data_IF_346142715380
#
_entry.id   IF_346142715380
#
_cell.length_a   1.000
_cell.length_b   1.000
_cell.length_c   1.000
_cell.angle_alpha   90.00
_cell.angle_beta   90.00
_cell.angle_gamma   90.00
#
_symmetry.space_group_name_H-M   'P 1'
#
loop_
_entity.id
_entity.type
_entity.pdbx_description
1 polymer ?
#
# COMPACT_ATOMS: atom_id res chain seq x y z
N UNK A 1 33.16 -27.37 -15.31
CA UNK A 1 33.38 -27.22 -17.43
C UNK A 1 32.66 -25.73 -17.09
N UNK A 2 33.95 -25.16 -17.79
CA UNK A 2 33.31 -23.57 -18.66
C UNK A 2 32.86 -23.86 -20.16
N UNK A 3 32.34 -23.00 -20.59
CA UNK A 3 31.90 -22.92 -21.97
C UNK A 3 32.20 -23.15 -22.98
N UNK A 4 32.26 -23.27 -24.49
CA UNK A 4 33.54 -23.25 -25.28
C UNK A 4 33.61 -21.56 -25.56
N UNK A 5 35.20 -21.57 -25.96
CA UNK A 5 35.72 -20.53 -26.25
C UNK A 5 34.58 -19.56 -27.09
N UNK A 6 34.11 -20.31 -28.23
CA UNK A 6 33.29 -19.97 -28.91
C UNK A 6 32.30 -19.41 -28.49
N UNK A 7 31.14 -20.22 -27.20
CA UNK A 7 30.30 -19.11 -26.88
C UNK A 7 30.73 -18.22 -26.02
N UNK A 8 31.87 -17.85 -25.43
CA UNK A 8 32.19 -17.01 -24.55
C UNK A 8 32.44 -15.77 -25.45
N UNK A 9 33.01 -15.95 -26.65
CA UNK A 9 33.03 -14.60 -27.07
C UNK A 9 31.62 -14.10 -27.60
N UNK A 10 30.81 -15.07 -28.11
CA UNK A 10 29.43 -14.66 -28.19
C UNK A 10 28.82 -13.74 -27.27
N UNK A 11 29.25 -14.73 -26.47
CA UNK A 11 28.44 -14.31 -24.96
C UNK A 11 29.29 -12.70 -24.53
N UNK A 12 30.24 -12.70 -24.16
CA UNK A 12 30.41 -11.19 -24.51
C UNK A 12 30.50 -9.99 -24.59
N UNK A 13 30.52 -10.14 -26.45
CA UNK A 13 30.01 -9.44 -27.33
C UNK A 13 28.73 -9.13 -26.95
N UNK A 14 27.64 -10.18 -27.05
CA UNK A 14 26.53 -10.20 -26.53
C UNK A 14 26.50 -9.08 -25.60
N UNK A 15 27.09 -9.12 -24.35
CA UNK A 15 27.04 -8.50 -22.96
C UNK A 15 27.47 -7.04 -23.36
N UNK A 16 28.39 -6.97 -23.67
CA UNK A 16 28.99 -5.52 -23.84
C UNK A 16 28.14 -4.92 -24.57
N UNK A 17 27.25 -4.99 -25.35
CA UNK A 17 26.21 -4.61 -26.16
C UNK A 17 25.07 -4.38 -25.50
N UNK A 18 24.53 -5.36 -24.95
CA UNK A 18 23.53 -4.73 -23.82
C UNK A 18 24.00 -3.44 -22.77
N UNK A 19 25.12 -3.60 -22.34
CA UNK A 19 25.79 -3.00 -21.25
C UNK A 19 25.92 -1.67 -22.04
N UNK A 20 26.65 -1.87 -22.90
CA UNK A 20 26.16 0.21 -23.42
C UNK A 20 25.21 0.46 -23.85
N UNK A 21 24.24 -0.27 -24.45
CA UNK A 21 22.66 0.33 -24.92
C UNK A 21 22.33 0.57 -23.42
N UNK A 22 22.71 -0.12 -22.44
CA UNK A 22 21.98 0.38 -21.04
C UNK A 22 22.49 1.71 -20.59
N UNK A 23 23.82 1.76 -21.00
CA UNK A 23 24.36 2.89 -20.02
C UNK A 23 24.07 4.00 -20.65
N UNK A 24 23.78 3.87 -22.41
CA UNK A 24 23.36 4.88 -22.70
C UNK A 24 22.09 5.13 -22.68
N UNK A 25 21.21 4.96 -22.43
CA UNK A 25 19.20 4.60 -22.36
C UNK A 25 19.09 4.89 -20.66
N UNK A 26 20.16 4.54 -20.07
CA UNK A 26 19.81 4.33 -18.36
C UNK A 26 19.19 5.78 -17.96
N UNK A 27 18.82 6.71 -18.37
CA UNK A 27 18.48 7.77 -18.25
C UNK A 27 17.46 8.47 -19.13
N UNK A 28 16.93 7.52 -19.58
CA UNK A 28 15.66 7.71 -21.09
C UNK A 28 14.67 7.16 -20.72
N UNK A 29 13.25 7.60 -20.05
CA UNK A 29 11.69 7.02 -20.02
C UNK A 29 11.96 6.17 -19.00
N UNK A 30 13.05 5.95 -18.02
CA UNK A 30 12.81 5.12 -16.86
C UNK A 30 12.70 5.89 -15.52
N UNK A 31 11.34 5.40 -14.76
CA UNK A 31 11.50 5.68 -13.47
C UNK A 31 10.85 5.04 -12.79
N UNK A 32 11.11 5.39 -11.24
CA UNK A 32 10.82 4.10 -10.19
C UNK A 32 11.82 3.00 -10.25
N UNK A 33 10.85 1.88 -9.89
CA UNK A 33 11.81 0.45 -9.69
C UNK A 33 12.71 -0.12 -10.85
N UNK A 34 11.72 0.16 -11.98
CA UNK A 34 12.82 -0.36 -13.29
C UNK A 34 13.56 0.48 -13.48
N UNK A 35 14.20 1.95 -13.02
CA UNK A 35 15.05 2.86 -12.64
C UNK A 35 16.30 2.02 -12.12
N UNK A 36 15.66 1.70 -11.06
CA UNK A 36 16.70 1.25 -9.94
C UNK A 36 17.47 -0.32 -10.42
N UNK A 37 16.55 -1.13 -11.04
CA UNK A 37 17.09 -2.17 -11.83
C UNK A 37 18.51 -1.83 -13.02
N UNK A 38 17.79 -1.20 -13.65
CA UNK A 38 18.36 -0.39 -14.47
C UNK A 38 20.31 -0.20 -14.00
N UNK A 39 19.85 0.49 -13.04
CA UNK A 39 20.79 1.22 -11.87
C UNK A 39 21.90 -0.35 -11.62
N UNK A 40 20.99 -1.04 -10.64
CA UNK A 40 21.72 -2.14 -10.40
C UNK A 40 22.62 -3.10 -11.77
N UNK A 41 22.21 -3.02 -12.35
CA UNK A 41 22.75 -3.71 -14.14
C UNK A 41 24.07 -3.34 -14.11
N UNK A 42 23.71 -1.43 -14.39
CA UNK A 42 25.07 -0.96 -14.68
C UNK A 42 26.51 -0.95 -13.34
N UNK A 43 25.57 -1.14 -11.97
CA UNK A 43 26.64 -1.66 -11.32
C UNK A 43 27.47 -2.69 -11.45
N UNK A 44 25.74 -4.18 -11.45
CA UNK A 44 27.21 -5.02 -11.74
C UNK A 44 28.00 -5.21 -12.85
N UNK A 45 27.70 -4.45 -14.05
CA UNK A 45 29.05 -4.21 -15.38
C UNK A 45 29.82 -3.60 -14.85
N UNK A 46 30.12 -2.57 -13.59
CA UNK A 46 31.04 -1.81 -13.65
C UNK A 46 31.75 -2.81 -12.48
N UNK A 47 31.47 -3.20 -12.17
CA UNK A 47 32.19 -4.35 -11.23
C UNK A 47 32.71 -5.55 -11.80
N UNK A 48 32.01 -6.27 -12.53
CA UNK A 48 32.50 -7.58 -13.38
C UNK A 48 33.35 -7.50 -14.74
N UNK A 49 33.33 -6.20 -15.53
CA UNK A 49 33.79 -6.21 -16.64
C UNK A 49 35.04 -5.55 -16.57
N UNK A 50 36.12 -6.22 -17.07
CA UNK A 50 37.37 -5.03 -16.45
C UNK A 50 37.51 -3.82 -17.38
N UNK A 51 38.37 -2.85 -17.42
CA UNK A 51 37.77 -1.64 -17.82
C UNK A 51 37.17 -0.76 -18.05
N UNK A 52 35.99 -1.08 -16.70
CA UNK A 52 34.36 -0.38 -17.04
C UNK A 52 34.34 0.21 -15.50
N UNK A 53 35.02 0.79 -14.75
CA UNK A 53 35.23 1.53 -13.88
C UNK A 53 33.93 3.00 -14.00
N UNK A 54 33.75 3.06 -14.81
CA UNK A 54 33.42 4.18 -15.26
C UNK A 54 31.74 4.19 -15.08
N UNK A 55 31.25 2.81 -15.45
CA UNK A 55 29.37 2.57 -15.26
C UNK A 55 29.60 2.72 -13.76
N UNK A 56 29.51 2.01 -13.31
CA UNK A 56 30.53 1.65 -11.67
C UNK A 56 30.09 3.40 -10.99
N UNK A 57 30.82 4.26 -11.36
CA UNK A 57 30.87 6.07 -10.75
C UNK A 57 29.33 6.74 -11.85
N UNK A 58 29.21 6.25 -13.16
CA UNK A 58 27.73 6.82 -13.47
C UNK A 58 26.61 5.92 -12.42
N UNK A 59 26.48 4.76 -12.51
CA UNK A 59 25.70 3.84 -11.62
C UNK A 59 25.41 4.79 -10.10
N UNK A 60 27.12 4.56 -9.41
CA UNK A 60 26.46 4.85 -7.65
C UNK A 60 26.06 6.71 -7.76
N UNK A 61 26.24 7.48 -9.02
CA UNK A 61 25.95 9.20 -9.09
C UNK A 61 24.37 8.74 -9.07
N UNK A 62 23.73 7.91 -10.35
CA UNK A 62 22.46 7.66 -10.15
C UNK A 62 22.08 7.30 -9.36
N UNK A 63 22.01 6.56 -8.48
CA UNK A 63 21.92 5.83 -7.59
C UNK A 63 21.67 6.76 -6.15
N UNK A 64 22.59 7.79 -6.06
CA UNK A 64 22.75 8.56 -4.51
C UNK A 64 21.52 9.84 -5.15
N UNK A 65 21.20 10.40 -6.52
CA UNK A 65 20.03 10.79 -6.99
C UNK A 65 18.65 9.78 -6.68
N UNK A 66 18.57 8.92 -7.19
CA UNK A 66 17.25 8.47 -7.35
C UNK A 66 17.09 7.91 -5.41
N UNK A 67 18.11 7.11 -4.78
CA UNK A 67 17.55 6.82 -3.06
C UNK A 67 16.57 8.29 -3.17
N UNK A 68 17.00 9.62 -3.01
CA UNK A 68 16.65 10.30 -2.85
C UNK A 68 15.38 11.23 -3.07
N UNK A 69 15.20 10.80 -4.41
CA UNK A 69 14.23 10.53 -5.40
C UNK A 69 12.40 9.68 -4.58
N UNK A 70 13.39 8.82 -3.81
CA UNK A 70 12.30 7.14 -4.07
C UNK A 70 12.10 6.64 -2.88
N UNK A 71 12.79 7.01 -1.53
CA UNK A 71 12.92 6.83 -0.71
C UNK A 71 12.74 8.06 0.52
N UNK A 72 11.33 8.20 1.02
CA UNK A 72 11.21 9.58 1.29
C UNK A 72 11.74 9.25 3.12
N UNK A 73 11.72 10.45 3.70
CA UNK A 73 12.05 10.63 4.93
C UNK A 73 11.63 9.77 6.44
N UNK A 74 10.64 9.42 5.62
CA UNK A 74 9.97 8.00 7.09
C UNK A 74 10.33 6.48 6.31
N UNK A 75 11.13 7.15 5.03
CA UNK A 75 11.56 5.48 4.67
C UNK A 75 10.63 4.42 3.74
N UNK A 76 9.40 5.30 3.20
CA UNK A 76 8.70 4.59 2.42
C UNK A 76 8.90 5.04 1.07
N UNK A 77 8.84 4.32 -0.16
CA UNK A 77 8.74 4.21 -1.46
C UNK A 77 7.99 5.10 -1.65
N UNK A 78 8.56 6.09 -2.58
CA UNK A 78 7.11 7.18 -3.27
C UNK A 78 5.94 7.02 -3.88
N UNK A 79 6.15 5.78 -4.37
CA UNK A 79 4.89 4.99 -4.93
C UNK A 79 3.78 5.00 -4.14
N UNK A 80 4.47 4.64 -2.45
CA UNK A 80 3.19 4.07 -1.71
C UNK A 80 2.88 3.06 -1.41
N UNK A 81 3.34 2.05 -2.15
CA UNK A 81 3.28 0.00 -2.51
C UNK A 81 4.35 -0.35 -1.69
N UNK A 82 3.93 -0.96 -0.93
CA UNK A 82 4.68 -2.14 -0.09
C UNK A 82 5.34 -2.97 -0.88
N UNK A 83 5.16 -3.51 -1.67
CA UNK A 83 5.77 -4.10 -2.50
C UNK A 83 6.80 -3.69 -3.39
N UNK A 84 6.50 -1.91 -3.66
CA UNK A 84 7.87 -1.93 -4.46
C UNK A 84 9.21 -1.06 -3.88
N UNK A 85 8.72 -1.06 -2.33
CA UNK A 85 9.21 -0.89 -1.07
C UNK A 85 10.60 -2.11 -0.98
N UNK A 86 9.92 -3.10 -1.19
CA UNK A 86 10.02 -4.55 -0.66
C UNK A 86 11.54 -4.44 -1.90
N UNK A 87 11.34 -4.35 -3.15
CA UNK A 87 11.67 -4.36 -4.58
C UNK A 87 13.31 -3.22 -4.57
N UNK A 88 12.84 -1.85 -4.04
CA UNK A 88 13.81 -1.03 -3.83
C UNK A 88 15.09 -1.39 -2.81
N UNK A 89 14.38 -1.87 -1.69
CA UNK A 89 15.46 -2.70 -0.79
C UNK A 89 16.25 -3.61 -0.92
N UNK A 90 15.81 -4.96 -1.84
CA UNK A 90 16.18 -5.87 -2.49
C UNK A 90 17.63 -4.99 -3.14
N UNK A 91 17.19 -4.48 -4.20
CA UNK A 91 18.27 -3.72 -5.38
C UNK A 91 19.42 -2.88 -4.42
N UNK A 92 18.85 -2.45 -3.48
CA UNK A 92 19.89 -1.51 -2.25
C UNK A 92 20.95 -2.40 -1.42
N UNK A 93 20.35 -3.67 -1.50
CA UNK A 93 21.10 -4.43 -0.81
C UNK A 93 21.64 -5.61 -1.55
N UNK A 94 21.45 -5.69 -2.66
CA UNK A 94 22.50 -6.61 -3.99
C UNK A 94 23.34 -5.78 -4.20
N UNK A 95 23.05 -4.20 -4.76
CA UNK A 95 24.10 -3.21 -4.84
C UNK A 95 25.49 -3.09 -3.38
N UNK A 96 25.02 -3.21 -2.18
CA UNK A 96 25.99 -3.54 -1.41
C UNK A 96 26.89 -4.86 -1.65
N UNK A 97 25.93 -5.68 -1.33
CA UNK A 97 26.75 -6.79 -1.85
C UNK A 97 28.24 -7.08 -2.80
N UNK A 98 26.87 -6.56 -3.55
CA UNK A 98 27.96 -6.26 -4.76
C UNK A 98 29.44 -5.39 -4.84
N UNK A 99 29.24 -4.31 -4.18
CA UNK A 99 30.36 -3.52 -4.01
C UNK A 99 31.53 -4.05 -2.87
N UNK A 100 30.89 -5.08 -1.43
CA UNK A 100 31.97 -5.76 -0.53
C UNK A 100 32.59 -6.84 -1.41
N UNK A 101 31.82 -7.27 -2.31
CA UNK A 101 32.40 -8.46 -3.29
C UNK A 101 33.51 -7.71 -4.25
N UNK A 102 33.56 -7.28 -4.70
CA UNK A 102 34.02 -5.85 -5.37
C UNK A 102 35.38 -5.52 -4.64
N UNK A 103 35.50 -5.37 -3.41
CA UNK A 103 36.44 -5.00 -2.40
C UNK A 103 35.85 -3.47 -2.57
N UNK A 104 34.98 -2.78 -2.91
CA UNK A 104 35.17 -1.58 -2.76
C UNK A 104 33.79 -0.46 -1.16
N UNK A 105 33.90 0.51 -0.72
CA UNK A 105 33.20 0.91 0.70
C UNK A 105 31.83 0.89 -0.11
N UNK A 106 30.48 0.95 0.75
CA UNK A 106 29.35 1.01 0.34
C UNK A 106 29.35 2.72 0.66
N UNK A 107 28.43 3.09 -0.29
CA UNK A 107 28.12 4.52 0.11
C UNK A 107 27.21 4.72 1.21
N UNK A 108 27.43 5.87 2.07
CA UNK A 108 26.19 6.49 3.56
C UNK A 108 24.91 6.43 2.97
N UNK A 109 24.78 6.54 1.61
CA UNK A 109 23.36 6.62 1.47
C UNK A 109 22.74 5.66 1.32
N UNK A 110 23.53 4.54 0.63
CA UNK A 110 22.84 3.15 0.59
C UNK A 110 22.15 2.51 2.52
N UNK A 111 23.22 2.66 3.69
CA UNK A 111 22.96 2.57 4.49
C UNK A 111 22.15 2.95 5.56
N UNK A 112 21.91 4.22 5.05
CA UNK A 112 20.72 5.25 5.74
C UNK A 112 19.50 5.25 5.25
N UNK A 113 19.80 5.01 3.76
CA UNK A 113 18.30 4.76 2.78
C UNK A 113 17.19 3.36 3.72
N UNK A 114 18.56 2.04 3.96
CA UNK A 114 18.07 0.92 4.73
C UNK A 114 17.48 0.91 6.12
N UNK A 115 18.33 2.34 6.54
CA UNK A 115 17.87 1.93 7.77
C UNK A 115 16.53 3.08 8.12
N UNK A 116 15.86 3.21 6.88
CA UNK A 116 14.32 4.24 7.13
C UNK A 116 13.87 3.16 6.21
N UNK A 117 14.21 2.73 5.92
CA UNK A 117 13.23 1.25 4.90
C UNK A 117 12.83 0.58 5.41
N UNK A 118 13.97 0.00 6.05
CA UNK A 118 13.08 -1.37 7.05
C UNK A 118 12.38 -1.50 7.93
N UNK A 119 12.08 0.12 9.16
CA UNK A 119 11.10 0.00 9.48
C UNK A 119 9.57 0.19 9.11
N UNK A 120 9.88 1.03 7.72
CA UNK A 120 8.62 1.56 6.83
C UNK A 120 8.37 -0.30 6.59
N UNK A 121 8.94 -0.55 5.73
CA UNK A 121 8.58 -2.04 5.37
C UNK A 121 7.87 -3.04 6.30
N UNK A 122 8.37 -2.63 7.93
CA UNK A 122 7.86 -3.45 9.07
C UNK A 122 6.25 -2.61 9.23
N UNK A 123 5.95 -1.84 9.10
CA UNK A 123 5.23 -0.81 9.41
C UNK A 123 3.81 -1.04 8.44
N UNK A 124 4.39 -2.02 7.24
CA UNK A 124 3.56 -2.42 6.61
C UNK A 124 2.73 -4.04 6.10
N UNK A 125 3.03 -4.46 7.74
CA UNK A 125 2.87 -5.96 7.80
C UNK A 125 2.14 -5.97 8.61
N UNK A 126 0.83 -7.11 8.43
CA UNK A 126 0.35 -7.59 9.77
C UNK A 126 0.99 -8.29 10.92
N UNK A 127 0.28 -8.36 11.67
CA UNK A 127 1.03 -9.54 12.58
C UNK A 127 0.84 -11.52 12.10
N UNK A 128 0.18 -11.30 10.67
CA UNK A 128 0.62 -12.98 9.98
C UNK A 128 1.89 -12.75 8.87
N UNK A 129 2.67 -11.40 9.24
CA UNK A 129 4.04 -11.12 8.40
C UNK A 129 3.97 -10.78 7.65
N UNK A 130 2.53 -10.77 6.23
CA UNK A 130 2.50 -10.66 5.21
C UNK A 130 2.20 -9.01 4.94
N UNK A 131 2.32 -8.32 3.58
CA UNK A 131 2.35 -7.08 3.28
C UNK A 131 0.80 -6.87 4.01
N UNK A 132 -0.12 -5.68 4.29
CA UNK A 132 -1.32 -5.08 3.94
C UNK A 132 -1.24 -4.37 2.55
N UNK A 133 -2.69 -4.70 1.73
CA UNK A 133 -2.67 -4.52 0.12
C UNK A 133 -2.78 -3.03 -0.21
N UNK A 134 -2.11 -2.47 -0.13
CA UNK A 134 -2.29 -0.94 -0.58
C UNK A 134 -1.07 -0.77 -2.18
N UNK A 135 -1.61 -0.03 -2.71
CA UNK A 135 -1.11 0.61 -4.34
C UNK A 135 0.04 -0.70 -4.97
N UNK A 136 -1.33 -1.52 -5.24
CA UNK A 136 -0.44 -2.48 -5.75
C UNK A 136 -0.25 -3.87 -5.09
N UNK A 137 -0.20 -3.45 -4.40
CA UNK A 137 0.37 -5.01 -2.87
C UNK A 137 -0.12 -6.20 -3.26
N UNK A 138 0.87 -7.65 -3.65
CA UNK A 138 0.17 -8.86 -2.89
C UNK A 138 0.75 -8.76 -1.38
N UNK A 139 0.02 -9.98 -0.46
CA UNK A 139 0.55 -10.48 0.42
C UNK A 139 2.04 -10.32 0.60
N UNK A 140 2.91 -10.44 -0.29
CA UNK A 140 4.11 -10.87 -0.58
C UNK A 140 4.39 -12.45 0.25
N UNK A 141 6.08 -12.47 -0.41
CA UNK A 141 6.64 -13.72 0.02
C UNK A 141 7.13 -13.73 1.60
N UNK A 142 6.47 -14.27 2.67
CA UNK A 142 7.14 -14.02 4.12
C UNK A 142 8.74 -14.29 3.82
N UNK A 143 8.85 -15.30 3.76
CA UNK A 143 10.15 -16.23 3.63
C UNK A 143 11.53 -14.66 3.00
N UNK A 144 10.83 -14.33 1.84
CA UNK A 144 11.34 -13.90 1.44
C UNK A 144 12.19 -12.32 2.26
N UNK A 145 10.61 -11.84 2.61
CA UNK A 145 10.80 -10.29 3.24
C UNK A 145 11.77 -10.83 5.00
N UNK A 146 11.48 -11.96 5.40
CA UNK A 146 12.26 -12.40 6.60
C UNK A 146 13.42 -12.58 6.05
N UNK A 147 14.35 -13.07 4.84
CA UNK A 147 15.60 -12.85 4.62
C UNK A 147 16.07 -11.98 4.64
N UNK A 148 15.28 -10.30 3.77
CA UNK A 148 15.98 -9.46 3.44
C UNK A 148 15.72 -8.57 4.47
N UNK A 149 15.15 -8.95 5.56
CA UNK A 149 14.88 -8.06 6.97
C UNK A 149 16.32 -8.58 7.74
N UNK A 150 17.00 -9.17 7.57
CA UNK A 150 17.72 -10.35 8.39
C UNK A 150 19.07 -9.05 7.49
N UNK A 151 19.47 -9.86 6.15
CA UNK A 151 19.99 -9.19 5.18
C UNK A 151 20.27 -7.37 5.72
N UNK A 152 19.18 -6.62 5.39
CA UNK A 152 19.17 -5.46 5.73
C UNK A 152 20.12 -4.83 7.10
N UNK A 153 19.87 -5.63 7.91
CA UNK A 153 20.79 -4.89 9.48
C UNK A 153 20.76 -4.37 10.26
N UNK A 154 18.99 -4.03 9.88
CA UNK A 154 18.24 -2.79 10.75
C UNK A 154 17.85 -2.86 12.10
N UNK A 155 18.22 -2.10 12.88
CA UNK A 155 17.59 -2.46 14.56
C UNK A 155 16.69 -1.98 15.09
N UNK A 156 16.06 -0.57 13.91
CA UNK A 156 15.54 0.73 14.02
C UNK A 156 13.77 -0.25 14.24
N UNK A 157 12.90 0.18 15.85
CA UNK A 157 11.65 0.23 15.97
C UNK A 157 10.71 0.54 15.14
N UNK A 158 9.86 -0.20 14.62
CA UNK A 158 8.45 -0.33 13.92
C UNK A 158 8.08 1.17 14.34
N UNK A 159 7.65 1.87 12.88
CA UNK A 159 6.43 3.18 13.00
C UNK A 159 5.28 3.01 13.34
N UNK A 160 4.55 4.12 13.86
CA UNK A 160 3.21 3.97 14.09
C UNK A 160 2.84 5.00 13.02
N UNK A 161 3.67 6.21 12.60
CA UNK A 161 3.21 6.91 11.52
C UNK A 161 4.51 7.18 10.39
N UNK A 162 3.70 7.27 9.22
CA UNK A 162 4.79 7.51 8.14
C UNK A 162 4.27 8.80 7.47
N UNK A 163 4.16 9.82 7.99
CA UNK A 163 3.62 11.30 7.33
C UNK A 163 4.00 11.65 6.26
N UNK A 164 5.32 11.22 5.65
CA UNK A 164 5.18 11.34 3.95
C UNK A 164 5.07 10.41 2.93
N UNK A 165 5.21 9.40 3.42
CA UNK A 165 4.29 8.30 2.69
C UNK A 165 3.05 8.57 2.90
N UNK A 166 2.42 8.78 3.95
CA UNK A 166 0.92 9.32 4.25
C UNK A 166 0.37 8.07 4.83
N UNK A 167 0.50 7.13 5.70
CA UNK A 167 -0.22 6.09 7.13
C UNK A 167 0.09 6.24 8.01
N UNK A 168 -0.62 5.88 8.56
CA UNK A 168 -1.38 5.96 10.15
C UNK A 168 -0.94 4.32 10.34
N UNK A 169 -0.49 3.47 11.42
CA UNK A 169 -0.64 2.41 12.14
C UNK A 169 -1.33 2.71 13.43
N UNK A 170 -2.75 1.90 14.10
CA UNK A 170 -3.14 1.71 14.94
C UNK A 170 -2.86 0.41 15.13
N UNK A 171 -2.28 0.30 16.45
CA UNK A 171 -1.86 -0.90 17.27
C UNK A 171 -2.56 -1.01 19.06
N UNK A 172 -3.38 -1.70 19.13
CA UNK A 172 -3.92 -1.97 20.15
C UNK A 172 -3.70 -3.12 20.88
N UNK A 173 -3.18 -3.52 22.03
CA UNK A 173 -3.12 -5.33 22.29
C UNK A 173 -2.79 -5.96 21.19
N UNK A 174 -3.94 -7.00 20.82
CA UNK A 174 -2.91 -7.70 19.69
C UNK A 174 -4.04 -7.57 18.14
N UNK A 175 -4.56 -6.03 18.34
CA UNK A 175 -5.28 -5.64 17.45
C UNK A 175 -4.59 -4.69 16.33
N UNK A 176 -4.35 -4.48 15.18
CA UNK A 176 -3.78 -3.49 14.81
C UNK A 176 -4.66 -3.23 13.13
N UNK A 177 -4.45 -1.84 12.24
CA UNK A 177 -5.03 -1.13 11.71
C UNK A 177 -3.90 -0.57 11.04
N UNK A 178 -4.58 -0.49 9.82
CA UNK A 178 -3.16 0.50 8.74
C UNK A 178 -4.01 0.82 8.25
N UNK A 179 -4.08 2.26 8.07
CA UNK A 179 -4.79 3.30 7.36
C UNK A 179 -3.94 4.10 6.27
N UNK A 180 -4.74 4.36 4.93
CA UNK A 180 -4.05 5.31 3.88
C UNK A 180 -4.55 6.90 4.38
N UNK A 181 -3.88 7.62 4.74
CA UNK A 181 -4.00 9.06 5.16
C UNK A 181 -3.41 10.03 4.05
N UNK A 182 -2.77 9.71 2.93
CA UNK A 182 -1.45 10.40 2.07
C UNK A 182 -2.36 10.62 0.70
N UNK A 183 -1.10 11.54 0.53
CA UNK A 183 -1.98 12.17 -1.55
C UNK A 183 -1.30 10.96 -2.25
N UNK A 184 -2.17 10.81 -2.74
CA UNK A 184 -1.58 10.49 -4.26
C UNK A 184 -0.13 10.57 -4.52
N UNK A 185 0.49 9.50 -5.07
CA UNK A 185 2.27 9.96 -5.53
C UNK A 185 1.87 10.36 -6.88
N UNK A 186 2.90 11.92 -7.25
CA UNK A 186 3.33 12.57 -8.56
C UNK A 186 3.40 11.85 -9.66
N UNK A 187 2.71 11.76 -10.37
CA UNK A 187 3.60 11.08 -11.83
C UNK A 187 4.81 11.36 -12.17
N UNK A 188 5.81 10.09 -12.60
CA UNK A 188 5.59 8.99 -13.12
C UNK A 188 4.82 8.18 -11.83
N UNK A 189 5.23 8.15 -10.50
CA UNK A 189 5.03 7.42 -9.75
C UNK A 189 3.58 6.75 -8.73
N UNK A 190 2.45 7.13 -9.73
CA UNK A 190 1.09 6.90 -9.86
C UNK A 190 0.50 5.68 -10.47
N UNK A 191 1.11 5.20 -11.41
CA UNK A 191 1.11 4.65 -12.80
C UNK A 191 0.14 3.36 -12.01
N UNK A 192 0.79 2.83 -10.60
CA UNK A 192 0.08 1.95 -10.25
C UNK A 192 -0.48 2.40 -8.33
N UNK A 193 -0.85 3.17 -8.18
CA UNK A 193 -1.84 4.10 -6.95
C UNK A 193 -3.35 3.49 -7.50
N UNK A 194 -3.71 3.23 -6.34
CA UNK A 194 -5.17 2.79 -5.93
C UNK A 194 -5.82 4.25 -5.56
N UNK A 195 -6.75 3.89 -6.20
CA UNK A 195 -8.08 5.49 -5.86
C UNK A 195 -8.78 5.48 -4.75
N UNK A 196 -8.20 4.95 -3.89
CA UNK A 196 -8.85 4.82 -2.33
C UNK A 196 -8.17 5.47 -0.95
N UNK A 197 -8.54 6.78 -1.38
CA UNK A 197 -7.83 7.55 0.26
C UNK A 197 -8.82 7.50 1.42
N UNK A 198 -8.23 7.04 2.42
CA UNK A 198 -8.86 7.09 3.58
C UNK A 198 -8.87 5.39 3.74
N UNK A 199 -8.44 4.58 3.05
CA UNK A 199 -8.62 3.07 3.04
C UNK A 199 -8.06 2.70 4.04
N UNK A 200 -8.64 1.43 5.07
CA UNK A 200 -7.95 0.73 6.10
C UNK A 200 -8.03 -1.00 5.97
N UNK A 201 -7.09 -1.26 6.45
CA UNK A 201 -7.14 -2.72 7.04
C UNK A 201 -7.27 -3.11 8.56
N UNK A 202 -7.36 -4.11 8.97
CA UNK A 202 -7.55 -4.55 10.35
C UNK A 202 -7.33 -6.11 10.31
N UNK A 203 -6.49 -6.58 11.19
CA UNK A 203 -6.32 -7.89 11.83
C UNK A 203 -6.30 -7.87 13.47
N UNK A 204 -6.81 -9.22 13.76
CA UNK A 204 -6.46 -9.49 15.09
C UNK A 204 -5.60 -10.72 15.39
N UNK A 205 -4.66 -10.55 16.14
CA UNK A 205 -3.19 -11.43 16.03
C UNK A 205 -2.71 -11.71 14.50
N UNK A 206 -2.75 -12.69 14.23
CA UNK A 206 -2.50 -13.24 12.93
C UNK A 206 -3.67 -13.51 12.11
N UNK A 207 -4.69 -13.20 12.21
CA UNK A 207 -6.02 -13.43 11.76
C UNK A 207 -6.40 -11.76 10.74
N UNK A 208 -6.52 -11.80 9.49
CA UNK A 208 -7.17 -10.59 9.06
C UNK A 208 -8.54 -10.59 9.30
N UNK A 209 -9.13 -9.89 9.44
CA UNK A 209 -10.46 -9.24 8.78
C UNK A 209 -11.22 -8.31 8.24
N UNK A 210 -10.72 -7.31 8.27
CA UNK A 210 -11.43 -6.18 7.16
C UNK A 210 -10.04 -5.84 6.02
N UNK A 211 -9.96 -6.14 4.73
CA UNK A 211 -8.79 -6.32 3.96
C UNK A 211 -9.57 -5.50 2.68
N UNK A 212 -8.60 -5.20 1.89
CA UNK A 212 -8.56 -4.57 0.47
C UNK A 212 -8.61 -5.84 -0.39
N UNK A 213 -9.08 -5.43 -1.50
CA UNK A 213 -9.39 -6.47 -2.31
C UNK A 213 -7.75 -7.45 -3.39
N UNK A 214 -6.45 -6.43 -2.84
CA UNK A 214 -5.39 -6.97 -3.86
C UNK A 214 -4.93 -5.84 -5.08
N UNK A 215 -4.14 -7.09 -5.97
CA UNK A 215 -3.41 -6.45 -6.75
C UNK A 215 -3.30 -7.73 -7.28
N UNK A 216 -3.45 -7.28 -9.06
CA UNK A 216 -2.90 -8.63 -9.87
C UNK A 216 -1.28 -8.69 -10.72
N UNK A 217 -0.67 -9.54 -10.59
CA UNK A 217 0.54 -9.59 -11.06
C UNK A 217 0.95 -9.39 -12.63
N UNK A 218 0.15 -9.62 -13.10
CA UNK A 218 0.15 -10.01 -14.63
C UNK A 218 -1.15 -9.48 -15.88
N UNK A 219 -2.21 -9.55 -15.02
CA UNK A 219 -3.50 -9.14 -16.13
C UNK A 219 -3.55 -7.75 -15.74
N UNK A 220 -3.49 -6.93 -17.27
CA UNK A 220 -3.87 -5.32 -16.73
C UNK A 220 -5.50 -5.16 -16.60
N UNK A 221 -6.34 -5.75 -17.19
CA UNK A 221 -8.01 -5.23 -16.59
C UNK A 221 -7.85 -5.80 -15.32
N UNK A 222 -7.71 -6.51 -14.30
CA UNK A 222 -7.16 -6.83 -13.10
C UNK A 222 -6.65 -5.41 -12.45
N UNK A 223 -5.59 -5.56 -12.83
CA UNK A 223 -4.79 -4.49 -12.17
C UNK A 223 -5.19 -2.93 -12.27
N UNK A 224 -6.37 -3.10 -13.20
CA UNK A 224 -7.03 -1.81 -13.37
C UNK A 224 -8.59 -1.86 -12.26
N UNK A 225 -9.03 -2.82 -12.64
CA UNK A 225 -10.11 -2.80 -12.00
C UNK A 225 -9.72 -2.82 -9.92
N UNK A 226 -8.85 -3.26 -9.83
CA UNK A 226 -8.20 -3.44 -8.21
C UNK A 226 -7.49 -1.84 -7.71
N UNK A 227 -7.44 -1.16 -9.06
CA UNK A 227 -7.66 0.63 -8.20
C UNK A 227 -8.38 1.28 -8.22
N UNK A 228 -9.54 0.82 -7.84
CA UNK A 228 -10.65 1.17 -7.92
C UNK A 228 -11.61 1.65 -6.47
N UNK A 229 -11.92 2.52 -5.92
CA UNK A 229 -12.90 2.57 -4.67
C UNK A 229 -13.55 1.77 -4.19
N UNK A 230 -14.56 1.74 -4.58
CA UNK A 230 -15.21 0.29 -4.59
C UNK A 230 -14.59 -1.36 -4.41
N UNK A 231 -12.80 -1.81 -4.78
CA UNK A 231 -12.30 -2.60 -4.10
C UNK A 231 -11.25 -2.32 -3.02
N UNK A 232 -11.79 -1.77 -2.27
CA UNK A 232 -11.01 -1.17 -1.04
C UNK A 232 -12.35 -0.85 0.36
N UNK A 233 -11.59 -1.00 1.70
CA UNK A 233 -12.31 -0.43 2.48
C UNK A 233 -12.70 0.64 2.43
N UNK A 234 -13.46 1.74 1.71
CA UNK A 234 -13.39 2.92 1.00
C UNK A 234 -14.61 3.03 1.43
N UNK A 235 -15.30 4.91 1.34
CA UNK A 235 -16.59 5.14 0.73
C UNK A 235 -16.69 5.87 -0.72
N UNK A 236 -17.77 5.34 -1.52
CA UNK A 236 -17.85 6.13 -3.04
C UNK A 236 -19.12 6.85 -2.80
N UNK A 237 -19.43 7.63 -3.70
CA UNK A 237 -20.38 8.87 -3.89
C UNK A 237 -20.74 8.34 -5.85
N UNK A 238 -21.99 7.98 -5.55
CA UNK A 238 -22.51 7.42 -7.00
C UNK A 238 -21.56 6.66 -7.74
N UNK A 239 -21.12 5.81 -6.67
CA UNK A 239 -19.94 4.63 -7.30
C UNK A 239 -18.85 5.02 -8.08
N UNK A 240 -18.64 6.46 -7.59
CA UNK A 240 -17.49 7.07 -8.66
C UNK A 240 -16.32 6.75 -7.56
N UNK A 241 -15.05 6.76 -8.34
CA UNK A 241 -13.66 6.58 -7.61
C UNK A 241 -13.55 8.14 -7.51
N UNK A 242 -12.87 8.08 -6.02
CA UNK A 242 -12.28 9.23 -5.71
C UNK A 242 -11.06 10.11 -6.18
N UNK A 243 -10.65 9.08 -6.96
CA UNK A 243 -9.57 9.83 -8.19
C UNK A 243 -9.63 9.40 -9.17
N UNK A 244 -9.42 10.09 -10.86
CA UNK A 244 -9.90 9.12 -11.66
C UNK A 244 -8.57 8.70 -12.09
N UNK A 245 -9.04 7.57 -13.10
CA UNK A 245 -8.01 6.90 -13.80
C UNK A 245 -7.46 6.72 -15.44
N UNK A 246 -6.55 7.13 -15.70
CA UNK A 246 -6.26 7.41 -17.32
C UNK A 246 -5.93 6.16 -18.04
N UNK A 247 -6.17 5.90 -19.14
CA UNK A 247 -5.88 4.59 -19.85
C UNK A 247 -4.69 4.11 -19.79
N UNK A 248 -3.56 5.14 -19.34
CA UNK A 248 -2.11 5.37 -19.46
C UNK A 248 -1.90 4.78 -17.93
N UNK A 249 -2.65 4.56 -17.17
CA UNK A 249 -2.83 4.46 -15.65
C UNK A 249 -2.35 5.43 -14.43
N UNK A 250 -2.44 6.38 -14.96
CA UNK A 250 -1.58 7.57 -14.28
C UNK A 250 -2.71 8.19 -13.63
N UNK A 251 -2.95 8.67 -12.39
CA UNK A 251 -4.03 8.95 -11.09
C UNK A 251 -4.29 10.48 -12.18
N UNK A 252 -5.84 10.84 -12.51
CA UNK A 252 -6.12 12.41 -12.37
C UNK A 252 -6.91 12.65 -11.41
N UNK A 253 -7.47 13.94 -11.55
CA UNK A 253 -8.48 14.13 -10.33
C UNK A 253 -7.82 14.32 -8.90
N UNK A 254 -6.50 13.96 -8.50
CA UNK A 254 -6.02 13.41 -7.10
C UNK A 254 -6.95 14.72 -5.93
N UNK A 255 -6.58 13.96 -5.40
CA UNK A 255 -7.30 15.02 -4.11
C UNK A 255 -6.00 15.88 -3.65
N UNK A 256 -6.43 17.21 -3.72
CA UNK A 256 -5.93 18.27 -2.78
C UNK A 256 -5.17 18.59 -1.94
N UNK A 257 -6.39 18.53 -1.06
CA UNK A 257 -6.35 18.70 0.32
C UNK A 257 -6.59 17.28 1.33
N UNK A 258 -5.92 16.73 1.83
CA UNK A 258 -5.49 16.05 2.93
C UNK A 258 -5.55 16.46 3.84
N UNK A 259 -6.53 16.11 5.13
CA UNK A 259 -6.20 16.60 6.48
C UNK A 259 -5.51 14.88 7.47
N UNK A 260 -5.06 15.20 8.64
CA UNK A 260 -4.42 14.10 9.26
C UNK A 260 -4.61 14.57 10.54
N UNK A 261 -5.10 14.12 11.68
CA UNK A 261 -4.59 14.66 13.07
C UNK A 261 -4.85 12.81 13.82
N UNK A 262 -3.98 13.21 14.94
CA UNK A 262 -3.17 12.10 15.16
C UNK A 262 -3.68 12.05 16.65
N UNK A 263 -4.39 11.55 17.73
CA UNK A 263 -4.09 11.49 19.27
C UNK A 263 -4.07 10.08 19.81
N UNK A 264 -3.40 9.62 20.64
CA UNK A 264 -3.00 8.59 21.22
C UNK A 264 -2.80 9.08 22.63
N UNK A 265 -3.49 7.83 23.49
CA UNK A 265 -3.74 7.91 24.81
C UNK A 265 -2.91 6.66 25.15
N UNK A 266 -3.05 6.18 26.57
CA UNK A 266 -2.95 4.63 27.41
C UNK A 266 -3.94 4.40 26.77
N UNK A 267 -3.57 3.21 25.88
CA UNK A 267 -4.66 2.34 25.39
C UNK A 267 -5.86 2.48 24.40
N UNK A 268 -5.38 3.73 24.02
CA UNK A 268 -6.48 4.19 22.91
C UNK A 268 -5.52 5.12 21.93
N UNK A 269 -6.26 4.87 20.21
CA UNK A 269 -5.67 5.90 19.09
C UNK A 269 -6.94 6.02 18.31
N UNK A 270 -6.68 7.44 18.14
CA UNK A 270 -7.55 8.18 17.49
C UNK A 270 -7.07 8.62 16.20
N UNK A 271 -7.85 8.32 14.96
CA UNK A 271 -7.11 9.41 13.78
C UNK A 271 -8.50 9.60 12.71
N UNK A 272 -8.12 10.85 12.73
CA UNK A 272 -8.64 11.55 12.23
C UNK A 272 -8.30 12.44 10.63
N UNK A 273 -8.73 11.43 9.59
CA UNK A 273 -8.13 12.14 8.20
C UNK A 273 -9.42 12.85 7.31
N UNK A 274 -8.93 13.42 6.03
CA UNK A 274 -10.31 13.86 5.71
C UNK A 274 -9.71 14.26 4.11
N UNK A 275 -9.98 13.76 2.72
CA UNK A 275 -10.18 14.09 1.76
C UNK A 275 -11.03 15.07 0.57
N UNK A 276 -10.66 15.92 -0.05
CA UNK A 276 -11.39 16.49 -1.23
C UNK A 276 -11.78 15.49 -2.68
N UNK A 277 -11.30 14.80 -2.13
CA UNK A 277 -11.49 13.64 -4.14
C UNK A 277 -12.80 14.09 -4.76
N UNK A 278 -14.11 13.74 -3.78
CA UNK A 278 -15.47 14.02 -4.58
C UNK A 278 -15.48 15.35 -4.73
N UNK A 279 -14.93 16.85 -4.43
CA UNK A 279 -15.51 17.89 -4.33
C UNK A 279 -15.64 18.68 -5.88
N UNK A 280 -14.25 18.36 -6.93
CA UNK A 280 -14.53 18.59 -8.53
C UNK A 280 -15.60 18.18 -8.83
N UNK A 281 -16.47 16.62 -8.06
CA UNK A 281 -17.19 16.13 -9.08
C UNK A 281 -18.86 16.68 -8.33
N UNK A 282 -18.98 17.08 -7.13
CA UNK A 282 -20.39 17.13 -6.87
C UNK A 282 -20.13 18.02 -5.15
N UNK A 283 -19.03 18.68 -5.31
CA UNK A 283 -18.79 19.51 -4.04
C UNK A 283 -18.64 19.31 -2.27
N UNK A 284 -18.89 17.70 -2.66
CA UNK A 284 -18.19 16.88 -1.56
C UNK A 284 -17.10 16.75 -0.72
N UNK A 285 -16.80 16.84 0.43
CA UNK A 285 -15.91 16.60 1.17
C UNK A 285 -15.74 15.50 1.92
N UNK A 286 -14.60 14.18 2.37
CA UNK A 286 -15.08 12.93 2.91
C UNK A 286 -14.51 13.37 4.17
N UNK A 287 -14.59 12.69 5.25
CA UNK A 287 -13.72 12.73 6.19
C UNK A 287 -14.05 11.61 6.59
N UNK A 288 -12.82 11.05 7.61
CA UNK A 288 -13.25 9.28 8.04
C UNK A 288 -12.40 10.23 9.73
N UNK A 289 -12.94 9.23 10.47
CA UNK A 289 -12.63 9.22 12.31
C UNK A 289 -12.62 7.50 12.30
N UNK A 290 -11.17 7.00 12.79
CA UNK A 290 -11.61 5.91 13.67
C UNK A 290 -10.75 6.22 15.36
N UNK A 291 -11.62 6.03 15.99
CA UNK A 291 -11.13 5.19 17.67
C UNK A 291 -11.00 3.81 17.87
N UNK A 292 -9.76 3.66 18.15
CA UNK A 292 -9.53 2.12 18.35
C UNK A 292 -9.24 2.15 19.82
N UNK A 293 -9.26 1.06 20.93
CA UNK A 293 -9.36 1.28 21.78
C UNK A 293 -9.66 -0.48 22.53
N UNK A 294 -9.67 -0.26 23.89
CA UNK A 294 -10.04 -1.62 24.79
C UNK A 294 -8.74 -2.93 24.26
N UNK A 295 -7.73 -2.88 24.05
CA UNK A 295 -6.82 -3.88 23.95
C UNK A 295 -6.80 -4.81 22.43
N UNK A 296 -6.93 -3.87 21.64
CA UNK A 296 -7.71 -3.80 20.55
C UNK A 296 -9.26 -4.51 20.49
N UNK A 297 -10.27 -4.56 21.50
CA UNK A 297 -11.64 -4.83 20.98
C UNK A 297 -12.56 -4.47 20.38
N UNK A 298 -12.01 -2.76 20.72
CA UNK A 298 -13.42 -2.27 20.42
C UNK A 298 -12.58 -0.76 19.18
N UNK A 299 -12.77 -1.15 17.60
CA UNK A 299 -13.24 -0.44 16.71
C UNK A 299 -14.09 0.44 16.54
N UNK A 300 -14.37 1.59 16.78
CA UNK A 300 -15.43 3.15 16.53
C UNK A 300 -14.98 3.42 14.73
N UNK A 301 -15.88 3.93 14.04
CA UNK A 301 -15.61 4.40 12.96
C UNK A 301 -16.64 5.57 12.70
N UNK A 302 -16.24 6.62 11.83
CA UNK A 302 -17.21 7.83 11.72
C UNK A 302 -17.21 7.96 10.20
N UNK A 303 -18.30 7.95 9.07
CA UNK A 303 -17.73 8.68 7.78
C UNK A 303 -18.34 10.16 8.07
N UNK A 304 -17.83 11.05 7.58
CA UNK A 304 -18.46 12.62 7.66
C UNK A 304 -18.75 12.93 6.17
N UNK A 305 -19.30 13.22 5.23
CA UNK A 305 -19.59 14.07 4.49
C UNK A 305 -20.75 15.71 4.36
N UNK A 306 -19.63 16.70 3.84
CA UNK A 306 -20.25 17.95 4.13
C UNK A 306 -19.83 18.82 2.59
N UNK A 307 -21.11 19.04 2.06
CA UNK A 307 -21.16 19.77 0.97
C UNK A 307 -20.86 21.27 1.51
N UNK A 308 -20.23 22.13 0.92
CA UNK A 308 -19.99 23.41 1.81
C UNK A 308 -20.53 24.29 0.64
N UNK A 309 -21.00 23.94 -0.58
CA UNK A 309 -21.26 24.73 -1.70
C UNK A 309 -22.76 24.65 -1.83
N UNK A 310 -23.58 23.48 -0.96
CA UNK A 310 -24.96 23.30 -1.25
C UNK A 310 -25.21 21.97 -2.05
N UNK A 311 -25.90 21.08 -1.29
CA UNK A 311 -26.46 20.51 -2.51
C UNK A 311 -27.36 20.65 -3.51
N UNK A 312 -26.99 19.93 -5.10
CA UNK A 312 -27.86 20.35 -6.13
C UNK A 312 -28.80 19.16 -6.59
N UNK A 313 -28.55 17.73 -5.92
CA UNK A 313 -28.97 16.57 -6.05
C UNK A 313 -28.80 15.71 -4.60
N UNK A 314 -29.89 14.71 -4.62
CA UNK A 314 -29.30 13.75 -3.40
C UNK A 314 -28.06 13.24 -4.05
N UNK A 315 -27.09 11.98 -3.33
CA UNK A 315 -26.18 11.49 -3.87
C UNK A 315 -26.37 10.24 -3.03
N UNK A 316 -26.23 9.09 -4.07
CA UNK A 316 -26.10 7.49 -3.55
C UNK A 316 -24.71 7.31 -2.51
N UNK A 317 -24.88 6.41 -1.32
CA UNK A 317 -23.52 6.91 -0.47
C UNK A 317 -23.27 4.92 -0.04
N UNK A 318 -22.00 4.97 -0.81
CA UNK A 318 -21.98 3.03 0.06
C UNK A 318 -20.04 3.43 0.45
N UNK A 319 -20.41 2.84 2.18
CA UNK A 319 -19.23 2.70 2.64
C UNK A 319 -19.26 1.10 2.54
N UNK A 320 -18.04 0.55 2.48
CA UNK A 320 -17.38 -1.16 1.91
C UNK A 320 -16.53 -1.41 3.02
N UNK A 321 -16.62 -2.61 3.05
CA UNK A 321 -15.60 -3.38 4.06
C UNK A 321 -15.36 -4.72 3.85
N UNK A 322 -14.27 -4.88 3.00
CA UNK A 322 -13.89 -6.00 2.49
C UNK A 322 -13.48 -7.36 3.39
N UNK A 323 -14.33 -8.42 3.55
CA UNK A 323 -13.58 -9.59 4.72
C UNK A 323 -12.70 -10.30 4.06
N UNK A 324 -11.82 -10.81 5.11
CA UNK A 324 -11.01 -11.54 4.42
C UNK A 324 -11.41 -13.03 3.99
N UNK A 325 -10.91 -14.03 3.38
CA UNK A 325 -11.68 -14.83 2.92
C UNK A 325 -11.82 -16.08 3.61
N UNK A 326 -11.29 -15.41 4.69
CA UNK A 326 -11.64 -17.05 6.14
C UNK A 326 -12.31 -16.54 7.44
N UNK A 327 -13.01 -15.41 6.73
CA UNK A 327 -14.22 -14.60 8.03
C UNK A 327 -15.32 -15.19 7.18
N UNK A 328 -16.27 -15.47 8.25
CA UNK A 328 -17.47 -16.30 8.14
C UNK A 328 -18.29 -15.18 8.64
N UNK A 329 -19.65 -14.67 7.58
CA UNK A 329 -20.52 -13.33 8.18
C UNK A 329 -21.62 -14.14 8.24
N UNK A 330 -22.39 -13.57 9.14
CA UNK A 330 -24.02 -13.51 9.34
C UNK A 330 -24.86 -12.37 9.50
N UNK A 331 -25.71 -11.86 8.48
CA UNK A 331 -26.82 -10.60 9.28
C UNK A 331 -27.33 -10.83 10.69
N UNK A 332 -27.45 -10.04 11.34
CA UNK A 332 -28.86 -10.36 12.29
C UNK A 332 -29.18 -9.14 12.78
N UNK A 333 -30.51 -8.69 13.29
CA UNK A 333 -31.52 -7.61 13.77
C UNK A 333 -31.92 -6.79 12.59
N UNK A 334 -32.52 -7.99 11.54
CA UNK A 334 -33.08 -7.38 10.31
C UNK A 334 -32.03 -6.34 9.46
N UNK A 335 -30.59 -6.73 9.65
CA UNK A 335 -29.78 -6.25 8.63
C UNK A 335 -29.19 -4.83 9.23
N UNK A 336 -29.05 -4.43 10.62
CA UNK A 336 -28.50 -3.55 10.96
C UNK A 336 -26.74 -4.11 11.62
N UNK A 337 -26.57 -5.12 12.08
CA UNK A 337 -25.76 -6.07 12.58
C UNK A 337 -25.25 -6.87 12.35
N UNK A 338 -23.58 -7.14 11.91
CA UNK A 338 -23.27 -8.54 11.24
C UNK A 338 -22.30 -9.05 12.50
N UNK A 339 -22.09 -10.45 12.32
CA UNK A 339 -21.77 -11.21 13.34
C UNK A 339 -20.27 -11.78 12.25
N UNK A 340 -19.43 -11.49 12.68
CA UNK A 340 -18.52 -12.03 11.85
C UNK A 340 -17.07 -13.14 12.60
N UNK A 341 -17.01 -14.18 12.40
CA UNK A 341 -16.29 -15.66 12.88
C UNK A 341 -15.01 -15.46 12.43
N UNK A 342 -14.02 -15.33 12.73
CA UNK A 342 -12.23 -15.86 12.52
C UNK A 342 -12.50 -17.37 12.89
N UNK A 343 -11.73 -17.95 11.80
CA UNK A 343 -10.82 -19.23 12.49
C UNK A 343 -10.47 -19.73 13.55
N UNK A 344 -10.42 -18.74 14.21
CA UNK A 344 -9.76 -19.23 15.76
C UNK A 344 -10.96 -19.31 16.94
N UNK A 345 -12.18 -19.30 16.06
CA UNK A 345 -13.45 -18.95 17.43
C UNK A 345 -13.53 -17.77 17.89
N UNK A 346 -13.27 -17.02 17.37
CA UNK A 346 -12.81 -15.14 18.54
C UNK A 346 -14.27 -14.54 17.18
N UNK A 347 -14.86 -14.04 17.55
CA UNK A 347 -16.60 -13.04 17.14
C UNK A 347 -15.63 -11.90 17.13
N UNK A 348 -16.50 -10.89 16.32
CA UNK A 348 -16.46 -9.52 15.83
C UNK A 348 -18.30 -9.24 15.89
N UNK A 349 -18.49 -8.27 16.14
CA UNK A 349 -19.86 -7.47 16.00
C UNK A 349 -19.68 -6.51 15.27
N UNK A 350 -20.15 -6.28 14.05
CA UNK A 350 -20.45 -4.99 12.91
C UNK A 350 -21.84 -4.79 13.31
N UNK A 351 -21.47 -3.31 13.56
CA UNK A 351 -22.63 -2.25 13.65
C UNK A 351 -22.66 -1.10 12.92
N UNK A 352 -24.02 -1.04 12.63
CA UNK A 352 -24.42 0.39 11.52
C UNK A 352 -25.33 1.48 12.30
N UNK A 353 -24.81 2.43 12.08
CA UNK A 353 -25.84 3.17 12.81
C UNK A 353 -26.43 4.21 12.11
N UNK A 354 -28.23 4.33 11.69
CA UNK A 354 -28.41 5.36 11.00
C UNK A 354 -28.51 4.84 9.11
N UNK A 355 -28.33 3.60 8.97
CA UNK A 355 -28.09 3.38 7.48
C UNK A 355 -28.19 1.74 7.63
N UNK A 356 -28.93 1.24 6.84
CA UNK A 356 -29.16 -0.75 6.17
C UNK A 356 -27.28 -1.19 6.15
N UNK A 357 -27.06 -1.99 6.70
CA UNK A 357 -26.11 -2.83 6.60
C UNK A 357 -26.50 -4.21 5.60
N UNK A 358 -25.70 -4.26 4.59
CA UNK A 358 -26.11 -5.97 3.32
C UNK A 358 -24.65 -6.20 3.13
N UNK A 359 -25.01 -7.68 3.39
CA UNK A 359 -24.04 -8.38 2.84
C UNK A 359 -23.70 -8.65 1.38
N UNK A 360 -22.56 -8.46 0.65
CA UNK A 360 -22.40 -8.22 -0.24
C UNK A 360 -21.42 -9.26 -1.26
N UNK A 361 -21.12 -10.10 -2.45
CA UNK A 361 -19.88 -10.82 -2.73
C UNK A 361 -18.98 -9.88 -3.18
N UNK A 362 -17.86 -10.12 -2.51
CA UNK A 362 -16.53 -9.67 -2.98
C UNK A 362 -15.29 -10.45 -3.63
N UNK A 363 -13.87 -10.14 -3.92
CA UNK A 363 -13.35 -10.93 -3.91
C UNK A 363 -11.61 -10.83 -3.22
N UNK A 364 -11.11 -11.50 -3.36
CA UNK A 364 -9.49 -11.20 -2.60
C UNK A 364 -8.86 -11.63 -3.71
N UNK A 365 -7.97 -11.05 -3.76
CA UNK A 365 -6.55 -11.19 -4.57
C UNK A 365 -5.29 -10.64 -4.02
N UNK A 366 -5.10 -11.16 -2.63
CA UNK A 366 -3.98 -10.32 -1.98
C UNK A 366 -2.94 -11.77 -2.23
N UNK A 367 -3.36 -12.62 -3.29
CA UNK A 367 -2.11 -13.76 -3.43
C UNK A 367 -2.28 -14.87 -4.93
N UNK A 368 -0.94 -14.52 -5.63
CA UNK A 368 -1.29 -15.57 -6.52
C UNK A 368 -2.36 -14.83 -7.95
N UNK A 369 -2.55 -15.02 -8.73
CA UNK A 369 -3.55 -15.00 -9.85
C UNK A 369 -4.82 -15.57 -10.14
N UNK A 370 -5.52 -16.12 -9.02
CA UNK A 370 -7.17 -16.28 -9.29
C UNK A 370 -7.36 -15.70 -7.81
N UNK A 371 -8.64 -14.63 -8.42
CA UNK A 371 -9.26 -13.81 -6.83
C UNK A 371 -9.97 -15.06 -6.69
N UNK A 372 -10.45 -15.43 -4.81
CA UNK A 372 -10.96 -15.90 -4.49
C UNK A 372 -12.21 -15.10 -3.72
N UNK A 373 -13.01 -16.24 -4.26
CA UNK A 373 -14.65 -15.19 -3.96
C UNK A 373 -14.80 -15.12 -1.83
N UNK A 374 -15.12 -13.66 -1.68
CA UNK A 374 -15.27 -13.66 -0.29
C UNK A 374 -16.52 -12.37 -0.25
N UNK A 375 -16.81 -12.27 0.99
CA UNK A 375 -18.38 -11.35 1.55
C UNK A 375 -17.75 -10.02 1.28
N UNK A 376 -18.48 -9.01 1.55
CA UNK A 376 -18.01 -7.87 2.34
C UNK A 376 -19.04 -6.84 2.45
N UNK A 377 -19.09 -6.18 3.44
CA UNK A 377 -20.20 -5.31 4.71
C UNK A 377 -20.27 -4.13 3.85
N UNK A 378 -21.80 -3.54 3.42
CA UNK A 378 -21.53 -2.81 2.75
C UNK A 378 -22.92 -1.94 3.33
N UNK A 379 -22.39 -0.28 3.67
CA UNK A 379 -23.62 0.75 4.46
C UNK A 379 -24.07 1.57 3.41
N UNK A 380 -25.12 1.41 2.97
CA UNK A 380 -25.61 2.00 1.95
C UNK A 380 -26.48 3.22 2.50
N UNK A 381 -26.63 4.61 2.34
CA UNK A 381 -27.43 5.60 1.98
C UNK A 381 -27.11 6.77 1.53
N UNK A 382 -28.42 7.75 1.74
CA UNK A 382 -28.40 8.83 0.35
C UNK A 382 -28.29 9.85 1.06
N UNK A 383 -27.08 10.91 0.82
CA UNK A 383 -27.17 12.04 1.10
C UNK A 383 -27.93 13.09 0.36
N UNK A 384 -28.77 13.90 1.00
CA UNK A 384 -30.14 14.66 0.72
C UNK A 384 -30.20 15.61 0.75
N UNK A 385 -29.06 16.08 2.13
CA UNK A 385 -28.76 17.46 2.76
C UNK A 385 -27.13 17.42 2.74
N UNK A 386 -26.89 19.12 3.22
CA UNK A 386 -25.05 19.13 3.06
C UNK A 386 -24.54 18.60 3.92
N UNK A 387 -24.70 17.90 4.67
CA UNK A 387 -23.81 16.87 5.54
C UNK A 387 -25.29 15.43 5.73
N UNK A 388 -24.13 14.55 5.57
CA UNK A 388 -24.35 13.33 6.43
C UNK A 388 -23.05 12.58 7.21
N UNK A 389 -23.60 12.09 7.99
CA UNK A 389 -23.04 11.21 9.18
C UNK A 389 -23.09 9.46 9.65
N UNK A 390 -22.20 9.15 9.06
CA UNK A 390 -22.44 7.64 8.77
C UNK A 390 -21.20 6.71 9.99
N UNK A 391 -21.70 6.25 11.65
CA UNK A 391 -21.49 5.58 12.06
C UNK A 391 -21.56 3.91 12.56
N UNK A 392 -20.60 3.52 12.39
CA UNK A 392 -20.22 1.81 12.13
C UNK A 392 -19.44 1.99 13.48
N UNK A 393 -19.18 0.49 14.47
CA UNK A 393 -18.50 0.13 15.00
C UNK A 393 -18.10 -1.62 14.57
N UNK A 394 -16.95 -1.86 15.61
CA UNK A 394 -16.48 -3.77 15.56
C UNK A 394 -15.75 -4.02 16.32
N UNK A 395 -17.01 -4.77 17.14
CA UNK A 395 -16.14 -4.88 18.73
C UNK A 395 -16.10 -6.39 18.88
N UNK A 396 -15.67 -6.79 19.86
CA UNK A 396 -15.06 -8.28 20.05
C UNK A 396 -16.46 -8.65 20.73
N UNK A 397 -16.70 -9.79 20.43
CA UNK A 397 -18.22 -10.75 20.68
C UNK A 397 -17.46 -12.24 21.37
N UNK A 398 -18.58 -12.47 21.98
CA UNK A 398 -18.35 -13.76 22.44
C UNK A 398 -18.88 -14.87 21.58
N UNK A 399 -18.38 -15.87 20.81
CA UNK A 399 -19.64 -16.19 20.07
C UNK A 399 -19.85 -18.17 20.52
#
# INVERSE_FOLDING_TARGET
>A
ESASESFQEQFYVSLARQVRQLAKTVTNNLCGIPYLHAINGLTYAGLAMEGREQLLEQALTLLHKEIGRQILSDGGHVSRSPQQLLEAIVILIDIRAALRQGGYPCPEKIVHALDRAVPALRFFRHADRQFALFNGAQEGNEELVKQVLVQAVSRARTLNSLPHTGYERLACGRGLIIMDTGKAPKWPHDTTSHAAPLAFEMSYGRERVIVNCGSHPTNPEWQDMLRFTAAHTALTIDDRNACEIHKDGSLARKPKKMTLNREEWIGAVLVDASHDGYVPLNGITHRRRLYYADQGHDLRGEDTLTCTTGLTKPHDISVRFHLHPKVSVSLIKEGQEAILALPSGIGWRFTASGAPLTVEESIYLGEGIRPRKTKQLVISSLMDIDTLQIKWAIQRELL
#
